data_IF_341888095594
#
_entry.id   IF_341888095594
#
_cell.length_a   1.000
_cell.length_b   1.000
_cell.length_c   1.000
_cell.angle_alpha   90.00
_cell.angle_beta   90.00
_cell.angle_gamma   90.00
#
_symmetry.space_group_name_H-M   'P 1'
#
loop_
_entity.id
_entity.type
_entity.pdbx_description
1 polymer ?
#
# COMPACT_ATOMS: atom_id res chain seq x y z
N UNK A 1 17.15 23.88 11.34
CA UNK A 1 17.79 22.85 10.32
C UNK A 1 16.42 22.99 9.42
N UNK A 2 17.23 22.73 7.89
CA UNK A 2 16.29 22.79 6.71
C UNK A 2 16.05 21.59 6.60
N UNK A 3 14.55 20.67 6.59
CA UNK A 3 13.90 19.79 6.05
C UNK A 3 13.65 19.73 5.20
N UNK A 4 13.71 18.61 4.23
CA UNK A 4 13.07 18.35 2.94
C UNK A 4 12.06 17.28 2.86
N UNK A 5 10.52 17.38 2.78
CA UNK A 5 10.03 16.09 2.24
C UNK A 5 9.58 15.70 1.05
N UNK A 6 10.04 14.40 0.28
CA UNK A 6 9.71 13.83 -1.02
C UNK A 6 8.45 13.65 -1.11
N UNK A 7 8.10 13.69 -1.64
CA UNK A 7 6.82 13.45 -2.33
C UNK A 7 6.48 13.32 -3.84
N UNK A 8 5.64 11.97 -4.35
CA UNK A 8 5.69 11.55 -4.90
C UNK A 8 4.37 12.57 -5.86
N UNK A 9 4.82 12.89 -6.98
CA UNK A 9 4.24 13.68 -8.32
C UNK A 9 3.48 12.57 -9.33
N UNK A 10 2.01 12.21 -9.60
CA UNK A 10 1.74 11.60 -10.70
C UNK A 10 2.07 11.93 -12.15
N UNK A 11 1.35 13.09 -11.73
CA UNK A 11 1.16 14.23 -12.35
C UNK A 11 1.97 14.93 -13.47
N UNK A 12 3.41 15.05 -12.85
CA UNK A 12 4.52 16.29 -13.18
C UNK A 12 4.04 17.74 -11.91
N UNK A 13 5.16 18.23 -11.97
CA UNK A 13 5.41 19.67 -11.21
C UNK A 13 4.08 20.57 -11.50
N UNK A 14 3.29 20.84 -12.93
CA UNK A 14 2.45 21.04 -13.18
C UNK A 14 0.50 20.82 -13.01
N UNK A 15 0.60 19.74 -12.46
CA UNK A 15 -1.06 18.98 -12.34
C UNK A 15 -1.29 18.74 -11.18
N UNK A 16 -1.15 19.50 -9.93
CA UNK A 16 -1.49 19.48 -9.09
C UNK A 16 -3.56 18.60 -8.69
N UNK A 17 -3.58 17.45 -8.42
CA UNK A 17 -5.06 16.85 -7.56
C UNK A 17 -4.90 17.95 -6.71
N UNK A 18 -5.76 19.14 -7.46
CA UNK A 18 -6.77 19.99 -6.05
C UNK A 18 -6.76 19.16 -4.90
N UNK A 19 -6.91 19.82 -3.64
CA UNK A 19 -7.30 19.35 -2.24
C UNK A 19 -6.72 18.43 -1.35
N UNK A 20 -5.97 17.59 -2.10
CA UNK A 20 -5.90 15.92 -1.25
C UNK A 20 -4.06 16.49 -1.30
N UNK A 21 -3.31 17.28 -2.33
CA UNK A 21 -2.06 17.17 -1.68
C UNK A 21 -1.85 18.63 -0.85
N UNK A 22 -2.70 19.18 -0.07
CA UNK A 22 -3.15 20.21 0.80
C UNK A 22 -3.19 20.19 1.97
N UNK A 23 -3.65 18.51 2.36
CA UNK A 23 -4.04 18.54 3.58
C UNK A 23 -2.86 17.43 4.39
N UNK A 24 -2.04 16.91 3.97
CA UNK A 24 -1.30 15.68 4.34
C UNK A 24 0.26 16.59 4.80
N UNK A 25 0.38 17.76 4.45
CA UNK A 25 1.77 18.23 4.63
C UNK A 25 2.15 19.45 5.09
N UNK A 26 1.39 19.77 6.20
CA UNK A 26 1.35 21.53 6.43
C UNK A 26 2.94 21.60 7.73
N UNK A 27 3.88 20.75 7.06
CA UNK A 27 4.64 20.83 8.12
C UNK A 27 5.21 22.61 8.96
N UNK A 28 5.18 23.10 7.97
CA UNK A 28 5.51 24.92 8.15
C UNK A 28 4.72 25.13 9.62
N UNK A 29 3.27 24.19 9.82
CA UNK A 29 2.16 24.67 10.87
C UNK A 29 2.63 24.21 12.19
N UNK A 30 3.55 23.30 11.99
CA UNK A 30 3.68 22.17 13.02
C UNK A 30 5.66 22.88 14.14
N UNK A 31 6.21 23.40 12.95
CA UNK A 31 7.34 24.33 14.30
C UNK A 31 7.79 25.67 13.40
N UNK A 32 7.73 26.31 14.34
CA UNK A 32 8.82 27.66 13.67
C UNK A 32 10.47 27.44 14.04
N UNK A 33 10.87 26.46 14.47
CA UNK A 33 12.50 26.00 14.86
C UNK A 33 12.87 25.51 13.43
N UNK A 34 12.16 24.82 12.84
CA UNK A 34 12.77 24.01 11.69
C UNK A 34 12.09 24.73 10.01
N UNK A 35 12.73 24.86 8.62
CA UNK A 35 12.14 25.53 7.77
C UNK A 35 12.32 23.83 7.01
N UNK A 36 10.84 23.94 6.41
CA UNK A 36 10.22 22.71 5.39
C UNK A 36 10.24 23.15 4.07
N UNK A 37 10.89 22.49 3.24
CA UNK A 37 10.48 22.83 1.79
C UNK A 37 10.29 20.98 1.56
N UNK A 38 9.60 21.32 0.11
CA UNK A 38 8.78 20.30 -0.75
C UNK A 38 9.65 19.85 -1.75
N UNK A 39 9.96 19.01 -2.54
CA UNK A 39 10.22 18.60 -3.71
C UNK A 39 9.44 17.44 -3.83
N UNK A 40 9.31 17.35 -5.27
CA UNK A 40 7.96 16.38 -6.03
C UNK A 40 8.75 15.51 -6.77
N UNK A 41 9.29 14.36 -6.86
CA UNK A 41 9.79 13.16 -7.38
C UNK A 41 8.79 12.56 -8.41
N UNK A 42 9.10 12.82 -9.74
CA UNK A 42 7.84 12.10 -11.15
C UNK A 42 8.60 10.92 -11.51
N UNK A 43 8.05 10.11 -12.10
CA UNK A 43 8.10 8.62 -11.93
C UNK A 43 9.52 8.70 -13.25
N UNK A 44 9.75 9.12 -14.18
CA UNK A 44 10.41 9.20 -15.69
C UNK A 44 11.89 9.05 -14.58
N UNK A 45 12.23 10.01 -13.81
CA UNK A 45 13.82 10.59 -13.35
C UNK A 45 14.04 10.56 -12.08
N UNK A 46 13.11 10.04 -11.17
CA UNK A 46 13.36 9.73 -9.64
C UNK A 46 14.22 9.40 -9.17
N UNK A 47 15.92 8.82 -9.93
CA UNK A 47 17.11 9.02 -9.67
C UNK A 47 18.13 10.03 -9.38
N UNK A 48 17.76 10.82 -11.19
CA UNK A 48 18.58 12.20 -10.81
C UNK A 48 17.41 12.94 -10.18
N UNK A 49 16.39 13.39 -10.21
CA UNK A 49 15.77 13.90 -8.73
C UNK A 49 16.08 14.17 -7.95
N UNK A 50 15.79 12.74 -7.29
CA UNK A 50 16.72 12.48 -6.19
C UNK A 50 18.17 13.20 -6.01
N UNK A 51 19.02 12.51 -6.21
CA UNK A 51 20.19 13.13 -6.34
C UNK A 51 20.39 14.64 -6.66
N UNK A 52 19.78 15.20 -7.22
CA UNK A 52 19.64 16.64 -7.43
C UNK A 52 18.77 17.44 -6.03
N UNK A 53 17.89 16.81 -5.67
CA UNK A 53 17.71 17.11 -4.13
C UNK A 53 18.46 17.00 -2.96
N UNK A 54 19.49 15.77 -3.18
CA UNK A 54 20.05 15.84 -2.13
C UNK A 54 21.73 16.82 -2.07
N UNK A 55 21.53 17.04 -3.51
CA UNK A 55 22.72 18.07 -3.89
C UNK A 55 22.52 19.47 -3.11
N UNK A 56 21.01 19.86 -2.67
CA UNK A 56 20.90 21.16 -1.93
C UNK A 56 20.79 21.14 -0.47
N UNK A 57 21.69 20.10 0.36
CA UNK A 57 22.63 20.02 1.43
C UNK A 57 20.97 20.55 2.31
N UNK A 58 20.36 19.44 2.49
CA UNK A 58 19.18 19.48 3.62
C UNK A 58 19.68 18.95 4.86
N UNK A 59 19.26 19.12 5.75
CA UNK A 59 19.95 18.83 7.40
C UNK A 59 18.77 17.10 7.63
N UNK A 60 17.83 17.26 7.16
CA UNK A 60 17.19 15.71 7.18
C UNK A 60 15.99 15.88 5.89
N UNK A 61 15.70 14.38 5.89
CA UNK A 61 14.51 14.26 5.17
C UNK A 61 13.36 13.54 5.20
N UNK A 62 12.18 13.73 5.05
CA UNK A 62 10.99 12.97 5.37
C UNK A 62 10.31 12.14 3.55
N UNK A 63 10.77 11.01 4.03
CA UNK A 63 10.39 10.48 2.67
C UNK A 63 8.55 9.93 2.17
N UNK A 64 8.04 10.83 1.60
CA UNK A 64 6.68 10.76 1.55
C UNK A 64 6.49 9.77 0.18
N UNK A 65 7.67 9.00 -0.48
CA UNK A 65 7.55 8.46 -1.87
C UNK A 65 6.41 7.19 -1.68
N UNK A 66 4.92 7.35 -1.03
CA UNK A 66 4.21 6.47 -1.42
C UNK A 66 4.04 5.88 -2.83
N UNK A 67 4.06 4.63 -3.09
CA UNK A 67 3.77 3.43 -3.29
C UNK A 67 3.35 2.26 -2.70
N UNK A 68 2.84 1.16 -3.26
CA UNK A 68 2.46 -0.09 -3.08
C UNK A 68 3.22 -0.92 -4.07
N UNK A 69 3.21 -2.18 -3.87
CA UNK A 69 4.55 -3.18 -4.99
C UNK A 69 3.40 -3.16 -6.23
N UNK A 70 2.32 -3.01 -5.86
CA UNK A 70 0.97 -3.17 -7.23
C UNK A 70 0.84 -2.07 -7.29
N UNK A 71 1.37 -0.47 -7.22
CA UNK A 71 1.41 0.55 -8.52
C UNK A 71 2.28 0.51 -9.59
N UNK A 72 1.74 0.87 -10.59
CA UNK A 72 2.45 0.45 -11.74
C UNK A 72 3.61 1.13 -11.61
N UNK A 73 3.65 2.62 -10.61
CA UNK A 73 4.46 3.66 -10.62
C UNK A 73 5.75 3.32 -10.07
N UNK A 74 6.98 4.07 -9.84
CA UNK A 74 8.45 4.23 -9.71
C UNK A 74 8.40 3.98 -7.94
N UNK A 75 7.20 4.37 -7.39
CA UNK A 75 7.40 5.29 -6.09
C UNK A 75 8.77 3.97 -5.04
N UNK A 76 7.90 2.53 -4.89
CA UNK A 76 8.56 1.89 -4.33
C UNK A 76 10.24 1.82 -4.40
N UNK A 77 10.46 1.76 -5.31
CA UNK A 77 11.73 2.09 -6.65
C UNK A 77 12.41 2.91 -6.24
N UNK A 78 11.34 4.34 -6.09
CA UNK A 78 12.23 5.54 -5.83
C UNK A 78 12.61 5.94 -4.11
N UNK A 79 11.55 4.92 -3.33
CA UNK A 79 12.24 4.91 -1.66
C UNK A 79 13.24 3.78 -1.58
N UNK A 80 13.50 2.94 -2.29
CA UNK A 80 14.70 1.78 -1.67
C UNK A 80 15.81 2.68 -2.39
N UNK A 81 15.52 3.90 -3.33
CA UNK A 81 16.87 4.06 -3.80
C UNK A 81 17.89 5.19 -3.57
N UNK A 82 16.33 6.26 -2.80
CA UNK A 82 16.63 7.11 -1.60
C UNK A 82 17.11 6.53 -0.38
N UNK A 83 16.77 5.25 -0.03
CA UNK A 83 16.87 4.98 1.73
C UNK A 83 18.42 3.81 1.28
N UNK A 84 19.26 3.64 -0.09
CA UNK A 84 19.87 3.24 -0.52
C UNK A 84 21.06 4.22 0.08
N UNK A 85 20.78 5.60 -0.17
CA UNK A 85 22.11 6.69 -0.13
C UNK A 85 22.28 7.18 1.20
N UNK A 86 21.77 6.25 2.30
CA UNK A 86 21.89 6.39 4.05
C UNK A 86 21.52 8.02 4.42
N UNK A 87 21.37 9.01 3.95
CA UNK A 87 20.97 10.11 4.44
C UNK A 87 19.93 10.01 6.24
N UNK A 88 20.25 11.25 6.86
CA UNK A 88 19.31 11.24 7.40
C UNK A 88 18.05 11.53 7.52
N UNK A 89 17.08 10.66 7.55
CA UNK A 89 15.59 10.49 6.93
C UNK A 89 14.65 10.06 8.06
N UNK A 90 13.67 10.10 7.87
CA UNK A 90 12.14 9.74 8.80
C UNK A 90 10.77 9.62 7.66
N UNK A 91 10.31 8.42 7.81
CA UNK A 91 8.53 8.59 6.86
C UNK A 91 8.96 7.48 6.34
N UNK A 92 7.93 7.05 5.17
CA UNK A 92 7.32 5.11 5.34
C UNK A 92 8.69 4.51 4.69
N UNK A 93 9.41 3.68 5.46
CA UNK A 93 10.08 2.79 5.14
C UNK A 93 9.68 1.69 3.86
N UNK A 94 10.13 1.29 2.67
CA UNK A 94 10.10 0.03 1.44
C UNK A 94 9.74 -0.67 2.41
N UNK A 95 10.45 -1.19 3.33
CA UNK A 95 10.44 -2.19 3.41
C UNK A 95 8.68 -2.82 4.64
N UNK A 96 8.94 -1.44 5.29
CA UNK A 96 7.53 -1.60 5.72
C UNK A 96 6.39 -1.40 5.33
N UNK A 97 6.24 -1.37 3.93
CA UNK A 97 5.21 -1.06 2.81
C UNK A 97 5.51 -2.36 2.01
N UNK A 98 6.52 -3.11 1.53
CA UNK A 98 6.69 -4.58 1.16
C UNK A 98 6.02 -5.41 1.90
N UNK A 99 5.48 -5.23 2.79
CA UNK A 99 4.34 -6.16 3.71
C UNK A 99 2.96 -6.00 3.00
N UNK A 100 2.72 -7.48 3.29
CA UNK A 100 1.19 -7.84 2.36
C UNK A 100 0.20 -7.96 3.85
N UNK A 101 -1.15 -7.87 3.81
CA UNK A 101 -1.63 -8.08 5.12
C UNK A 101 -1.83 -9.43 5.33
N UNK A 102 -1.48 -10.57 4.38
CA UNK A 102 -1.40 -11.92 4.68
C UNK A 102 -0.55 -11.98 5.32
N UNK A 103 0.57 -12.08 5.34
CA UNK A 103 2.19 -11.53 6.11
C UNK A 103 1.74 -11.18 7.77
N UNK A 104 1.34 -9.88 7.82
CA UNK A 104 1.07 -10.01 9.08
C UNK A 104 0.26 -10.52 9.81
N UNK A 105 -1.01 -10.92 9.79
CA UNK A 105 -2.00 -12.46 10.13
C UNK A 105 -1.24 -13.18 10.54
N UNK A 106 -0.62 -13.83 9.52
CA UNK A 106 0.42 -15.06 9.89
C UNK A 106 1.07 -15.10 10.77
N UNK A 107 2.06 -14.12 11.14
CA UNK A 107 2.39 -13.89 12.03
C UNK A 107 2.12 -13.46 13.32
N UNK A 108 0.54 -12.49 13.13
CA UNK A 108 0.13 -12.23 14.78
C UNK A 108 -1.10 -13.34 14.84
N UNK A 109 -1.54 -14.44 14.43
CA UNK A 109 -2.14 -16.31 14.47
C UNK A 109 -0.90 -16.63 14.87
N UNK A 110 0.40 -16.87 14.39
CA UNK A 110 1.38 -17.55 15.11
C UNK A 110 1.47 -17.15 16.52
N UNK A 111 2.29 -15.88 16.78
CA UNK A 111 2.39 -15.27 17.96
C UNK A 111 1.04 -15.27 18.67
N UNK A 112 -0.25 -15.67 18.81
CA UNK A 112 -1.33 -14.96 19.47
C UNK A 112 -1.66 -14.02 19.29
N UNK A 113 -0.94 -12.30 18.87
CA UNK A 113 -1.26 -11.21 19.32
C UNK A 113 -0.71 -10.50 18.23
N UNK A 114 -1.59 -9.67 17.39
CA UNK A 114 -2.88 -9.27 18.23
C UNK A 114 -3.84 -10.32 17.67
N UNK A 115 -4.96 -10.18 18.34
CA UNK A 115 -5.98 -11.06 18.39
C UNK A 115 -6.55 -11.44 16.67
N UNK A 116 -6.69 -12.13 16.00
CA UNK A 116 -7.19 -12.54 14.26
C UNK A 116 -8.32 -12.25 14.63
N UNK A 117 -9.64 -12.14 13.62
CA UNK A 117 -11.22 -12.75 13.67
C UNK A 117 -10.15 -14.11 13.03
N UNK A 118 -11.23 -15.43 13.66
CA UNK A 118 -11.43 -16.78 13.07
C UNK A 118 -11.71 -16.75 11.56
N UNK A 119 -11.36 -17.57 10.71
CA UNK A 119 -11.63 -17.75 9.20
C UNK A 119 -12.83 -18.65 8.89
N UNK A 120 -13.38 -19.39 10.00
CA UNK A 120 -14.91 -20.63 9.59
C UNK A 120 -15.52 -20.13 10.60
N UNK A 121 -16.13 -18.81 11.09
CA UNK A 121 -17.30 -18.38 11.75
C UNK A 121 -17.93 -17.28 10.70
N UNK A 122 -18.52 -17.36 10.22
CA UNK A 122 -19.14 -15.92 9.70
C UNK A 122 -20.10 -15.01 10.85
N UNK A 123 -20.08 -13.44 11.03
CA UNK A 123 -19.31 -12.95 9.40
C UNK A 123 -17.88 -12.88 8.76
N UNK A 124 -17.51 -13.02 7.60
CA UNK A 124 -15.94 -12.87 7.25
C UNK A 124 -16.11 -11.90 6.73
N UNK A 125 -14.68 -11.49 6.92
CA UNK A 125 -14.41 -9.56 6.38
C UNK A 125 -13.06 -10.35 5.15
N UNK A 126 -13.73 -10.15 3.75
CA UNK A 126 -12.51 -10.87 3.22
C UNK A 126 -11.80 -9.38 2.25
N UNK A 127 -10.73 -8.94 1.99
CA UNK A 127 -9.93 -8.44 1.29
C UNK A 127 -8.65 -8.48 0.79
N UNK A 128 -8.32 -7.96 -0.61
CA UNK A 128 -6.71 -7.96 -1.14
C UNK A 128 -5.69 -8.23 -0.02
N UNK A 129 -4.89 -8.67 -0.18
CA UNK A 129 -3.85 -9.56 0.70
C UNK A 129 -2.95 -8.08 0.97
N UNK A 130 -2.99 -7.43 -1.14
CA UNK A 130 -2.33 -6.25 -1.66
C UNK A 130 -3.18 -4.80 -1.58
N UNK A 131 -2.67 -3.74 -1.81
CA UNK A 131 -3.42 -2.93 -1.41
C UNK A 131 -3.73 -1.81 -0.57
N UNK A 132 -3.93 -0.52 -0.77
CA UNK A 132 -4.53 0.72 0.44
C UNK A 132 -5.28 1.45 0.17
N UNK A 133 -5.47 1.68 1.40
CA UNK A 133 -6.96 2.87 1.15
C UNK A 133 -8.57 1.68 0.98
N UNK A 134 -9.33 1.66 1.65
CA UNK A 134 -10.62 1.58 1.28
C UNK A 134 -11.17 2.25 0.05
N UNK A 135 -11.14 1.67 -0.83
CA UNK A 135 -11.59 2.62 -2.14
C UNK A 135 -12.96 2.42 -1.92
N UNK A 136 -13.65 3.45 -1.90
CA UNK A 136 -15.13 3.37 -1.67
C UNK A 136 -16.29 2.39 -2.36
N UNK A 137 -16.23 1.24 -2.29
CA UNK A 137 -16.65 0.03 -2.92
C UNK A 137 -16.91 -0.82 -1.51
N UNK A 138 -17.80 -0.18 -0.97
CA UNK A 138 -19.05 -0.57 -0.13
C UNK A 138 -18.86 -2.09 0.99
N UNK A 139 -19.88 -1.51 1.70
CA UNK A 139 -20.12 -2.86 2.96
C UNK A 139 -19.61 -4.29 2.17
N UNK A 140 -19.32 -4.80 0.97
CA UNK A 140 -19.73 -5.50 0.20
C UNK A 140 -18.63 -6.70 0.21
N UNK A 141 -17.35 -6.24 1.49
CA UNK A 141 -17.07 -7.48 2.04
C UNK A 141 -16.76 -7.96 3.37
N UNK A 142 -18.27 -7.46 3.62
CA UNK A 142 -18.04 -8.52 4.92
C UNK A 142 -19.58 -9.12 4.21
N UNK A 143 -19.32 -11.30 4.58
CA UNK A 143 -19.83 -11.65 4.03
C UNK A 143 -20.48 -12.59 5.41
N UNK A 144 -21.74 -12.79 5.23
CA UNK A 144 -22.75 -13.72 6.40
C UNK A 144 -22.76 -15.24 6.34
N UNK A 145 -22.15 -15.52 4.88
CA UNK A 145 -22.70 -16.72 4.71
C UNK A 145 -21.73 -17.47 3.73
N UNK A 146 -21.47 -19.22 3.30
CA UNK A 146 -20.37 -19.49 2.02
C UNK A 146 -20.96 -19.04 0.97
N UNK A 147 -22.02 -18.71 0.68
CA UNK A 147 -22.55 -18.01 -0.75
C UNK A 147 -21.78 -17.10 -1.13
N UNK A 148 -22.26 -15.98 -0.15
CA UNK A 148 -21.59 -14.77 -0.31
C UNK A 148 -20.19 -14.74 -0.54
N UNK A 149 -19.29 -15.32 0.38
CA UNK A 149 -17.98 -15.47 0.30
C UNK A 149 -17.38 -15.92 -1.04
N UNK A 150 -18.19 -16.96 -1.45
CA UNK A 150 -17.62 -17.07 -2.67
C UNK A 150 -17.95 -16.35 -4.09
N UNK A 151 -19.19 -15.64 -3.87
CA UNK A 151 -19.42 -14.36 -4.80
C UNK A 151 -18.45 -13.17 -4.38
N UNK A 152 -18.07 -12.83 -3.39
CA UNK A 152 -17.05 -11.69 -3.07
C UNK A 152 -15.42 -12.19 -3.98
N UNK A 153 -15.30 -13.75 -3.41
CA UNK A 153 -13.87 -14.12 -3.95
C UNK A 153 -13.91 -14.32 -5.44
N UNK A 154 -14.95 -14.73 -6.23
CA UNK A 154 -15.19 -14.47 -8.00
C UNK A 154 -14.86 -13.37 -8.42
N UNK A 155 -15.64 -12.09 -7.25
CA UNK A 155 -15.19 -10.93 -7.55
C UNK A 155 -13.72 -10.29 -7.90
N UNK A 156 -13.23 -10.50 -6.91
CA UNK A 156 -11.91 -10.37 -6.24
C UNK A 156 -10.71 -10.76 -7.04
N UNK A 157 -10.79 -11.97 -7.44
CA UNK A 157 -10.27 -13.11 -8.56
C UNK A 157 -10.22 -12.09 -9.63
N UNK A 158 -11.45 -12.00 -10.37
CA UNK A 158 -11.85 -11.20 -11.74
C UNK A 158 -10.97 -9.75 -11.55
N UNK A 159 -11.51 -8.77 -10.54
CA UNK A 159 -10.43 -7.01 -10.40
C UNK A 159 -9.30 -7.63 -10.30
N UNK A 160 -8.46 -8.51 -9.39
CA UNK A 160 -7.06 -8.72 -9.28
C UNK A 160 -6.51 -9.00 -10.91
N UNK A 161 -7.20 -10.13 -11.79
CA UNK A 161 -7.10 -10.50 -13.17
C UNK A 161 -6.60 -9.20 -14.18
N UNK A 162 -8.20 -8.24 -13.86
CA UNK A 162 -8.08 -7.47 -15.25
C UNK A 162 -7.27 -6.34 -14.74
N UNK A 163 -6.60 -6.23 -13.68
CA UNK A 163 -5.87 -4.73 -13.64
C UNK A 163 -4.27 -5.75 -13.57
N UNK A 164 -3.90 -6.76 -13.75
CA UNK A 164 -2.44 -6.87 -14.69
C UNK A 164 -2.00 -7.81 -13.37
N UNK A 165 -2.86 -7.76 -12.19
CA UNK A 165 -2.29 -8.46 -11.35
C UNK A 165 -2.21 -10.01 -10.84
N UNK A 166 -1.77 -11.35 -10.44
CA UNK A 166 -1.86 -12.41 -10.71
C UNK A 166 -3.59 -12.91 -10.54
N UNK A 167 -3.43 -13.99 -12.08
CA UNK A 167 -4.95 -14.63 -11.32
C UNK A 167 -4.81 -15.58 -9.91
N UNK A 168 -5.50 -15.36 -9.41
CA UNK A 168 -5.84 -16.11 -8.19
C UNK A 168 -6.21 -17.84 -8.75
N UNK A 169 -6.98 -17.85 -9.75
CA UNK A 169 -7.36 -19.51 -10.31
C UNK A 169 -8.12 -19.07 -11.51
N UNK A 170 -7.50 -19.66 -12.98
CA UNK A 170 -8.11 -19.72 -13.70
C UNK A 170 -9.65 -20.37 -13.44
N UNK A 171 -10.01 -21.04 -12.83
CA UNK A 171 -11.58 -21.93 -12.47
C UNK A 171 -12.33 -21.23 -11.89
N UNK A 172 -11.65 -20.25 -10.91
CA UNK A 172 -12.59 -19.84 -9.97
C UNK A 172 -13.51 -20.88 -8.99
N UNK A 173 -13.81 -20.21 -7.70
CA UNK A 173 -14.57 -20.89 -7.19
C UNK A 173 -15.78 -22.12 -7.28
N UNK A 174 -16.02 -23.01 -6.89
CA UNK A 174 -17.24 -24.36 -7.28
C UNK A 174 -17.54 -24.76 -6.36
N UNK A 175 -18.74 -24.94 -6.45
CA UNK A 175 -19.98 -25.23 -5.13
C UNK A 175 -19.06 -26.86 -4.72
N UNK A 176 -18.68 -27.53 -5.35
CA UNK A 176 -18.21 -28.65 -4.81
C UNK A 176 -16.77 -28.55 -3.61
N UNK A 177 -16.22 -27.11 -3.63
CA UNK A 177 -14.58 -26.82 -3.12
C UNK A 177 -15.16 -27.02 -1.16
N UNK A 178 -14.73 -27.36 -0.80
CA UNK A 178 -14.52 -27.61 0.97
C UNK A 178 -14.37 -25.60 1.13
N UNK A 179 -14.73 -25.79 2.33
CA UNK A 179 -14.48 -23.87 2.75
C UNK A 179 -12.93 -23.89 3.12
N UNK A 180 -12.47 -24.69 3.74
CA UNK A 180 -11.00 -24.68 4.23
C UNK A 180 -10.20 -24.89 2.59
N UNK A 181 -10.46 -25.81 1.94
CA UNK A 181 -9.89 -26.06 0.80
C UNK A 181 -9.71 -24.42 -0.16
N UNK A 182 -11.01 -23.69 -0.46
CA UNK A 182 -11.26 -22.55 -0.64
C UNK A 182 -10.43 -21.02 0.18
N UNK A 183 -10.32 -21.30 1.35
CA UNK A 183 -9.81 -20.07 2.06
C UNK A 183 -8.02 -20.69 1.88
N UNK A 184 -7.52 -21.52 2.10
CA UNK A 184 -6.21 -21.87 1.41
C UNK A 184 -5.49 -21.62 -0.03
N UNK A 185 -6.65 -21.79 -1.04
CA UNK A 185 -6.31 -21.92 -2.20
C UNK A 185 -6.16 -19.87 -2.35
N UNK A 186 -6.62 -18.83 -1.72
CA UNK A 186 -6.63 -17.66 -1.84
C UNK A 186 -6.01 -17.32 -0.95
N UNK A 187 -5.41 -17.46 0.14
CA UNK A 187 -4.60 -17.43 0.91
C UNK A 187 -3.52 -16.43 0.73
N UNK A 188 -2.65 -16.52 -0.17
CA UNK A 188 -1.78 -15.36 -0.50
C UNK A 188 -2.20 -13.97 -0.73
N UNK A 189 -3.38 -14.09 -1.50
CA UNK A 189 -4.02 -12.73 -2.14
C UNK A 189 -4.92 -12.43 -1.36
N UNK A 190 -5.64 -12.79 -0.87
CA UNK A 190 -7.17 -12.61 0.08
C UNK A 190 -6.37 -12.82 1.34
N UNK A 191 -7.08 -12.23 2.20
CA UNK A 191 -7.04 -12.27 4.05
C UNK A 191 -8.98 -12.54 3.71
N UNK A 192 -9.29 -13.42 4.52
CA UNK A 192 -10.52 -13.73 5.00
C UNK A 192 -10.18 -13.62 6.72
#
# INVERSE_FOLDING_TARGET
MRICALQFSYEGPDRGRGDLENGISRFEMASSQHTFERRFICEESFKEKIDSVLREGFDFYINLLWSTTEDPGTGMQASQYFESLDVPSAGFCSRGRSWIKDSFYKHARQRGAPCVPGMLQFPLSVKPSNGYISEPTDENYVCHDERELRDVLCQLDRQLSSSGGRRIDARGPTASDELHDLIDRYSDDIVI
#
